data_IF_451952902450
#
_entry.id   IF_451952902450
#
_cell.length_a   1.000
_cell.length_b   1.000
_cell.length_c   1.000
_cell.angle_alpha   90.00
_cell.angle_beta   90.00
_cell.angle_gamma   90.00
#
_symmetry.space_group_name_H-M   'P 1'
#
loop_
_entity.id
_entity.type
_entity.pdbx_description
1 polymer ?
#
# COMPACT_ATOMS: atom_id res chain seq x y z
N UNK A 1 -26.60 51.72 37.94
CA UNK A 1 -26.84 52.56 37.42
C UNK A 1 -25.77 53.03 36.78
N UNK A 2 -25.59 53.04 35.74
CA UNK A 2 -26.85 53.09 34.02
C UNK A 2 -25.44 52.93 32.77
N UNK A 3 -26.09 52.16 31.69
CA UNK A 3 -25.25 51.90 30.58
C UNK A 3 -23.97 52.11 29.99
N UNK A 4 -23.56 51.54 29.40
CA UNK A 4 -24.28 51.27 27.86
C UNK A 4 -23.95 50.55 26.92
N UNK A 5 -25.50 49.78 26.79
CA UNK A 5 -25.59 48.54 25.90
C UNK A 5 -26.29 49.45 24.56
N UNK A 6 -25.42 49.42 23.37
CA UNK A 6 -26.26 49.54 22.31
C UNK A 6 -24.90 49.82 21.51
N UNK A 7 -24.41 49.09 20.27
CA UNK A 7 -25.19 48.37 19.42
C UNK A 7 -24.36 47.22 18.49
N UNK A 8 -25.44 46.11 18.44
CA UNK A 8 -25.23 44.92 17.68
C UNK A 8 -26.46 44.90 17.17
N UNK A 9 -26.66 45.44 16.39
CA UNK A 9 -27.64 44.55 14.94
C UNK A 9 -27.12 45.56 13.68
N UNK A 10 -27.37 44.39 13.18
CA UNK A 10 -27.28 45.00 11.23
C UNK A 10 -25.91 45.37 10.59
N UNK A 11 -25.62 43.82 10.12
CA UNK A 11 -24.67 43.61 9.15
C UNK A 11 -23.51 42.13 9.27
N UNK A 12 -23.95 41.04 9.01
CA UNK A 12 -23.14 40.02 9.08
C UNK A 12 -23.54 39.98 7.39
N UNK A 13 -22.80 40.36 6.19
CA UNK A 13 -22.67 40.25 5.01
C UNK A 13 -22.12 38.37 4.84
N UNK A 14 -22.57 37.43 4.38
CA UNK A 14 -22.10 36.15 3.77
C UNK A 14 -20.88 36.27 3.75
N UNK A 15 -19.85 35.66 4.86
CA UNK A 15 -18.32 35.87 4.57
C UNK A 15 -17.68 34.57 3.89
N UNK A 16 -17.12 35.02 3.00
CA UNK A 16 -16.38 33.88 1.75
C UNK A 16 -15.45 33.05 2.56
N UNK A 17 -15.52 31.75 2.30
CA UNK A 17 -14.22 30.65 2.89
C UNK A 17 -12.80 31.44 2.96
N UNK A 18 -12.41 32.29 2.49
CA UNK A 18 -11.41 32.71 2.48
C UNK A 18 -11.36 33.83 3.80
N UNK A 19 -12.40 34.22 4.62
CA UNK A 19 -12.56 35.29 5.43
C UNK A 19 -11.78 33.78 7.20
N UNK A 20 -12.31 32.76 6.76
CA UNK A 20 -12.09 31.87 8.21
C UNK A 20 -10.10 31.22 8.06
N UNK A 21 -9.59 31.26 6.92
CA UNK A 21 -8.50 31.03 6.41
C UNK A 21 -7.81 32.15 7.56
N UNK A 22 -7.91 33.31 7.39
CA UNK A 22 -7.01 34.31 7.97
C UNK A 22 -7.43 34.00 9.19
N UNK A 23 -8.12 33.69 10.15
CA UNK A 23 -8.22 33.94 12.23
C UNK A 23 -7.32 32.84 12.41
N UNK A 24 -7.12 31.95 10.82
CA UNK A 24 -5.55 30.62 11.78
C UNK A 24 -4.74 31.18 11.74
N UNK A 25 -4.15 32.11 11.35
CA UNK A 25 -2.79 32.94 11.06
C UNK A 25 -2.06 32.97 12.51
N UNK A 26 -2.97 33.22 13.09
CA UNK A 26 -2.46 34.47 14.53
C UNK A 26 -2.29 32.98 15.72
N UNK A 27 -2.80 32.11 15.78
CA UNK A 27 -2.68 31.27 17.15
C UNK A 27 -1.53 30.41 16.90
N UNK A 28 -0.78 29.66 15.56
CA UNK A 28 -0.06 28.78 15.46
C UNK A 28 1.74 29.49 15.40
N UNK A 29 1.57 31.08 14.81
CA UNK A 29 3.41 31.39 14.35
C UNK A 29 4.01 31.81 15.98
N UNK A 30 3.39 31.83 16.77
CA UNK A 30 4.34 32.93 18.30
C UNK A 30 4.10 32.01 19.37
N UNK A 31 3.78 30.51 19.20
CA UNK A 31 3.66 29.70 20.84
C UNK A 31 3.86 28.59 20.85
N UNK A 32 4.00 27.58 19.94
CA UNK A 32 4.07 26.11 19.93
C UNK A 32 5.52 25.84 19.94
N UNK A 33 6.06 25.07 20.93
CA UNK A 33 7.42 23.96 20.85
C UNK A 33 7.45 23.38 19.64
N UNK A 34 8.32 22.98 19.07
CA UNK A 34 9.07 22.28 17.77
C UNK A 34 8.46 21.04 17.95
N UNK A 35 7.81 20.35 19.37
CA UNK A 35 7.58 18.70 19.62
C UNK A 35 5.77 18.89 19.33
N UNK A 36 5.23 20.20 19.32
CA UNK A 36 3.94 20.02 18.61
C UNK A 36 3.33 20.68 17.52
N UNK A 37 4.60 20.67 16.54
CA UNK A 37 4.07 20.88 15.21
C UNK A 37 4.02 19.37 14.28
N UNK A 38 2.62 19.76 13.84
CA UNK A 38 2.40 18.08 13.38
C UNK A 38 3.36 17.58 12.28
N UNK A 39 4.35 18.32 11.85
CA UNK A 39 5.14 17.56 10.74
C UNK A 39 6.87 16.88 11.62
N UNK A 40 6.57 17.70 12.70
CA UNK A 40 7.57 17.09 13.92
C UNK A 40 7.40 15.60 14.08
N UNK A 41 6.30 15.03 14.17
CA UNK A 41 6.31 13.86 14.44
C UNK A 41 6.90 12.74 13.75
N UNK A 42 8.04 11.50 14.32
CA UNK A 42 8.69 10.29 13.97
C UNK A 42 7.82 9.91 12.94
N UNK A 43 6.49 9.86 12.98
CA UNK A 43 6.08 8.94 12.34
C UNK A 43 5.47 9.55 11.24
N UNK A 44 5.72 10.49 10.76
CA UNK A 44 5.67 11.83 9.28
C UNK A 44 7.23 11.64 8.70
N UNK A 45 7.94 10.64 9.24
CA UNK A 45 9.64 10.79 8.26
C UNK A 45 10.64 11.45 8.63
N UNK A 46 10.72 12.51 8.96
CA UNK A 46 11.66 13.95 9.59
C UNK A 46 12.26 13.94 8.57
N UNK A 47 11.06 14.69 7.96
CA UNK A 47 12.15 15.42 6.78
C UNK A 47 11.94 17.23 7.10
N UNK A 48 13.32 17.42 7.38
CA UNK A 48 13.38 18.88 7.70
C UNK A 48 13.05 20.22 6.85
N UNK A 49 12.04 19.78 6.30
CA UNK A 49 11.57 20.88 4.75
C UNK A 49 10.50 21.77 5.78
N UNK A 50 10.27 22.63 5.84
CA UNK A 50 9.26 23.63 6.66
C UNK A 50 8.23 23.74 5.21
N UNK A 51 7.31 23.12 5.10
CA UNK A 51 5.94 23.00 4.08
C UNK A 51 5.47 24.49 3.83
N UNK A 52 5.29 24.63 2.76
CA UNK A 52 4.64 26.16 2.04
C UNK A 52 3.00 26.39 2.53
N UNK A 53 3.00 27.27 3.08
CA UNK A 53 0.93 27.29 3.49
C UNK A 53 0.44 26.43 2.20
N UNK A 54 0.86 26.63 1.05
CA UNK A 54 -0.31 25.58 0.24
C UNK A 54 0.01 23.82 0.71
N UNK A 55 1.34 23.90 0.51
CA UNK A 55 1.58 22.60 0.97
C UNK A 55 1.45 22.28 2.26
N UNK A 56 0.93 22.89 3.79
CA UNK A 56 -0.02 22.70 4.77
C UNK A 56 -1.14 21.97 4.64
N UNK A 57 -1.85 23.38 3.76
CA UNK A 57 -3.62 22.72 3.26
C UNK A 57 -3.57 21.64 2.37
N UNK A 58 -2.72 21.05 1.36
CA UNK A 58 -2.65 20.24 0.31
C UNK A 58 -2.64 18.36 1.89
N UNK A 59 -1.53 18.75 2.50
CA UNK A 59 -1.46 17.85 3.62
C UNK A 59 -2.51 17.76 4.58
N UNK A 60 -3.27 18.88 4.56
CA UNK A 60 -4.73 18.57 5.66
C UNK A 60 -5.61 17.75 4.52
N UNK A 61 -6.11 18.40 3.57
CA UNK A 61 -7.03 17.90 2.89
C UNK A 61 -6.52 16.22 2.30
N UNK A 62 -5.55 15.79 2.20
CA UNK A 62 -5.10 15.12 2.13
C UNK A 62 -5.00 13.96 3.07
N UNK A 63 -5.04 14.56 4.48
CA UNK A 63 -5.72 13.75 5.83
C UNK A 63 -7.01 13.49 5.86
N UNK A 64 -7.79 14.73 5.30
CA UNK A 64 -9.41 14.29 5.63
C UNK A 64 -9.63 13.57 4.46
N UNK A 65 -9.53 13.34 3.15
CA UNK A 65 -9.77 12.62 2.30
C UNK A 65 -10.64 13.15 1.36
N UNK A 66 -10.34 14.34 1.10
CA UNK A 66 -11.15 15.83 0.60
C UNK A 66 -10.41 16.00 -0.57
N UNK A 67 -11.02 14.46 -1.74
CA UNK A 67 -10.42 14.89 -3.23
C UNK A 67 -10.71 16.24 -4.24
N UNK A 68 -11.88 16.87 -3.88
CA UNK A 68 -12.63 17.81 -4.60
C UNK A 68 -11.51 19.30 -4.12
N UNK A 69 -10.99 19.60 -2.54
CA UNK A 69 -9.60 20.32 -2.43
C UNK A 69 -8.01 19.97 -3.03
N UNK A 70 -7.62 18.74 -2.88
CA UNK A 70 -7.00 18.24 -3.93
C UNK A 70 -7.02 18.60 -4.93
N UNK A 71 -8.12 18.46 -5.50
CA UNK A 71 -7.83 18.59 -7.37
C UNK A 71 -7.93 20.39 -7.46
N UNK A 72 -8.47 21.12 -6.82
CA UNK A 72 -8.36 22.57 -6.98
C UNK A 72 -7.00 23.27 -6.83
N UNK A 73 -6.40 22.38 -5.64
CA UNK A 73 -5.39 22.94 -4.82
C UNK A 73 -3.91 22.48 -6.47
N UNK A 74 -4.01 22.14 -7.13
CA UNK A 74 -2.94 21.17 -8.45
C UNK A 74 -2.58 21.91 -9.30
N UNK A 75 -3.26 23.15 -9.66
CA UNK A 75 -2.13 24.22 -10.60
C UNK A 75 -1.55 24.99 -9.63
N UNK A 76 -2.01 25.48 -7.95
CA UNK A 76 -0.81 25.97 -7.12
C UNK A 76 0.36 24.93 -6.51
N UNK A 77 -0.04 23.84 -6.32
CA UNK A 77 0.51 22.78 -5.33
C UNK A 77 2.27 22.65 -6.00
N UNK A 78 2.75 22.44 -4.93
CA UNK A 78 4.54 21.69 -5.19
C UNK A 78 4.41 20.71 -5.62
N UNK A 79 4.61 20.17 -6.56
CA UNK A 79 5.06 19.06 -6.66
C UNK A 79 6.20 18.25 -5.92
N UNK A 80 6.79 18.95 -5.49
CA UNK A 80 7.71 17.87 -4.79
C UNK A 80 6.97 18.25 -2.94
N UNK A 81 6.18 19.07 -2.66
CA UNK A 81 5.54 18.93 -1.43
C UNK A 81 4.55 17.40 -1.54
N UNK A 82 3.95 17.79 -2.29
CA UNK A 82 2.72 17.05 -2.81
C UNK A 82 3.57 15.32 -2.67
N UNK A 83 4.63 15.50 -3.58
CA UNK A 83 5.45 13.77 -3.30
C UNK A 83 5.95 13.43 -2.28
N UNK A 84 6.94 14.51 -1.11
CA UNK A 84 7.22 14.20 0.40
C UNK A 84 6.34 13.88 1.11
N UNK A 85 5.42 15.16 1.38
CA UNK A 85 4.55 14.88 2.64
C UNK A 85 3.11 14.54 1.91
N UNK A 86 2.27 14.89 0.97
CA UNK A 86 1.03 15.33 1.13
C UNK A 86 0.60 13.16 0.51
N UNK A 87 1.57 12.69 -0.15
CA UNK A 87 1.10 11.17 -0.76
C UNK A 87 1.84 10.20 0.23
N UNK A 88 2.35 10.25 0.97
CA UNK A 88 2.47 9.77 2.21
C UNK A 88 1.44 9.82 3.59
N UNK A 89 1.32 10.69 3.82
CA UNK A 89 -0.08 11.29 4.80
C UNK A 89 -1.48 10.56 4.11
N UNK A 90 -1.66 10.90 2.94
CA UNK A 90 -2.95 10.50 2.40
C UNK A 90 -3.31 9.10 1.82
N UNK A 91 -1.85 8.30 1.92
CA UNK A 91 -1.75 6.91 1.99
C UNK A 91 -1.97 5.93 3.71
N UNK A 92 -0.75 7.22 3.89
CA UNK A 92 -1.20 6.50 5.76
C UNK A 92 -2.57 6.26 6.23
N UNK A 93 -3.79 7.40 5.58
CA UNK A 93 -4.63 7.77 5.82
C UNK A 93 -5.89 6.92 5.32
N UNK A 94 -5.39 6.48 4.38
CA UNK A 94 -6.35 5.42 3.84
C UNK A 94 -6.88 5.53 2.63
N UNK A 95 -7.08 6.90 2.25
CA UNK A 95 -7.28 7.93 1.38
C UNK A 95 -7.20 7.51 -0.41
N UNK A 96 -7.28 5.98 -1.19
CA UNK A 96 -7.33 5.39 -2.40
C UNK A 96 -7.43 6.63 -3.38
N UNK A 97 -8.30 6.93 -3.16
CA UNK A 97 -9.53 8.43 -4.35
C UNK A 97 -7.99 9.23 -4.36
N UNK A 98 -7.90 9.96 -3.39
CA UNK A 98 -7.06 11.24 -2.79
C UNK A 98 -5.60 10.47 -3.32
N UNK A 99 -4.86 9.14 -3.27
CA UNK A 99 -3.53 8.62 -3.49
C UNK A 99 -4.12 8.77 -5.03
N UNK A 100 -4.40 8.19 -5.88
CA UNK A 100 -4.77 7.74 -7.18
C UNK A 100 -4.88 9.68 -8.36
N UNK A 101 -5.28 10.41 -7.37
CA UNK A 101 -5.11 11.54 -8.32
C UNK A 101 -4.15 12.21 -7.47
N UNK A 102 -3.50 12.18 -6.68
CA UNK A 102 -1.77 12.48 -6.44
C UNK A 102 -1.10 11.76 -7.44
N UNK A 103 -0.93 10.36 -7.91
CA UNK A 103 0.04 9.83 -8.39
C UNK A 103 -0.14 9.93 -9.95
N UNK A 104 -1.43 10.71 -10.15
CA UNK A 104 -1.81 11.42 -11.49
C UNK A 104 -0.70 12.62 -11.77
N UNK A 105 -0.51 13.48 -11.08
CA UNK A 105 0.23 14.29 -11.03
C UNK A 105 1.50 14.06 -11.81
N UNK A 106 2.58 14.78 -12.33
CA UNK A 106 3.56 14.58 -12.47
C UNK A 106 5.07 15.10 -11.53
N UNK A 107 5.10 14.22 -10.44
CA UNK A 107 5.31 14.17 -9.02
C UNK A 107 7.18 13.69 -9.51
N UNK A 108 8.24 14.20 -9.06
CA UNK A 108 9.39 14.23 -9.15
C UNK A 108 9.77 12.71 -7.98
N UNK A 109 10.39 12.34 -8.75
CA UNK A 109 10.64 11.19 -8.68
C UNK A 109 9.88 9.92 -7.91
N UNK A 110 8.89 9.40 -9.11
CA UNK A 110 7.61 8.45 -8.36
C UNK A 110 8.25 7.32 -8.18
N UNK A 111 9.23 6.60 -8.76
CA UNK A 111 9.19 5.21 -8.19
C UNK A 111 9.83 5.42 -6.74
N UNK A 112 10.95 6.37 -6.08
CA UNK A 112 11.68 6.07 -5.21
C UNK A 112 10.54 6.71 -4.03
N UNK A 113 9.32 7.02 -4.17
CA UNK A 113 8.48 7.90 -3.20
C UNK A 113 7.54 6.63 -2.88
N UNK A 114 6.98 6.22 -4.48
CA UNK A 114 6.50 4.82 -4.05
C UNK A 114 6.20 3.68 -3.24
N UNK A 115 7.69 2.92 -3.51
CA UNK A 115 8.02 1.95 -2.96
C UNK A 115 8.92 2.62 -1.07
N UNK A 116 8.83 3.96 -0.91
CA UNK A 116 9.58 4.27 0.39
C UNK A 116 7.62 3.98 1.00
N UNK A 117 6.38 4.43 0.39
CA UNK A 117 5.22 4.58 0.46
C UNK A 117 4.80 2.80 1.12
N UNK A 118 5.31 2.17 0.15
CA UNK A 118 4.09 0.92 0.08
C UNK A 118 5.38 0.26 1.08
N UNK A 119 6.79 0.72 1.64
CA UNK A 119 7.10 0.44 3.14
C UNK A 119 6.55 0.46 4.10
N UNK A 120 6.49 1.67 4.20
CA UNK A 120 5.20 2.55 5.37
C UNK A 120 4.06 1.85 5.87
N UNK A 121 3.39 1.58 4.76
CA UNK A 121 2.06 0.54 5.03
C UNK A 121 2.13 -0.91 4.92
N UNK A 122 3.00 -1.66 4.73
CA UNK A 122 3.44 -2.94 4.98
C UNK A 122 3.20 -3.52 6.04
N UNK A 123 3.68 -1.85 7.49
CA UNK A 123 3.76 -1.96 8.57
C UNK A 123 2.72 -2.05 9.04
N UNK A 124 1.59 -1.29 8.53
CA UNK A 124 0.26 -0.30 9.31
C UNK A 124 -1.16 -1.16 9.17
N UNK A 125 -0.73 -2.73 8.36
CA UNK A 125 -1.73 -3.46 7.86
C UNK A 125 -2.83 -2.83 7.16
N UNK A 126 -3.10 -1.88 6.09
CA UNK A 126 -3.54 -1.73 5.24
C UNK A 126 -3.78 -2.58 3.40
N UNK A 127 -4.37 -3.64 4.08
CA UNK A 127 -4.39 -4.65 2.65
C UNK A 127 -4.81 -3.70 1.45
N UNK A 128 -6.21 -3.55 1.23
CA UNK A 128 -6.58 -2.79 -0.07
C UNK A 128 -5.55 -1.78 -0.34
N UNK A 129 -5.11 -0.91 -0.06
CA UNK A 129 -3.94 0.22 0.29
C UNK A 129 -2.68 -0.29 -0.56
N UNK A 130 -2.02 -1.25 0.31
CA UNK A 130 -0.84 -2.45 -0.60
C UNK A 130 -0.96 -2.72 -1.68
N UNK A 131 -2.33 -3.03 -1.81
CA UNK A 131 -2.52 -4.17 -3.21
C UNK A 131 -2.83 -2.93 -4.51
N UNK A 132 -3.37 -1.94 -3.94
CA UNK A 132 -3.52 -0.98 -5.02
C UNK A 132 -2.17 -0.27 -5.35
N UNK A 133 -1.15 0.09 -4.45
CA UNK A 133 -0.35 0.72 -4.73
C UNK A 133 1.24 -0.23 -5.46
N UNK A 134 1.21 -1.33 -4.95
CA UNK A 134 1.61 -2.10 -5.83
C UNK A 134 1.53 -3.05 -7.23
N UNK A 135 -0.27 -2.83 -7.10
CA UNK A 135 -0.56 -3.23 -8.39
C UNK A 135 0.08 -1.90 -9.24
N UNK A 136 -0.21 -0.51 -8.91
CA UNK A 136 -0.10 0.35 -9.64
C UNK A 136 2.07 0.89 -9.67
N UNK A 137 3.00 0.31 -8.88
CA UNK A 137 4.03 -0.12 -9.09
C UNK A 137 4.58 -1.15 -10.01
N UNK A 138 3.44 -2.02 -10.22
CA UNK A 138 3.98 -3.56 -11.39
C UNK A 138 3.19 -2.72 -12.80
N UNK A 139 2.64 -1.58 -12.84
CA UNK A 139 1.61 -1.00 -14.05
C UNK A 139 2.45 0.03 -14.32
N UNK A 140 3.37 0.82 -13.52
CA UNK A 140 4.96 1.62 -13.84
C UNK A 140 5.87 0.83 -14.26
N UNK A 141 6.45 -0.49 -14.01
CA UNK A 141 7.66 -1.50 -14.27
C UNK A 141 8.38 -1.23 -12.95
N UNK A 142 8.21 -0.82 -12.17
CA UNK A 142 9.18 -0.33 -10.88
C UNK A 142 9.53 -1.71 -9.70
N UNK A 143 10.20 -2.37 -11.00
CA UNK A 143 10.24 -3.89 -10.23
C UNK A 143 11.44 -4.44 -10.24
N UNK A 144 13.01 -3.11 -10.25
CA UNK A 144 14.51 -3.50 -10.18
C UNK A 144 14.58 -4.19 -8.94
N UNK A 145 15.43 -4.84 -8.81
CA UNK A 145 16.20 -6.17 -7.61
C UNK A 145 16.42 -5.33 -6.04
N UNK A 146 16.22 -4.04 -6.72
CA UNK A 146 16.43 -3.50 -5.07
C UNK A 146 15.31 -3.15 -4.60
N UNK A 147 13.94 -2.84 -5.49
CA UNK A 147 12.48 -2.78 -4.68
C UNK A 147 11.68 -3.85 -4.20
N UNK A 148 11.86 -5.02 -5.01
CA UNK A 148 11.40 -6.57 -5.14
C UNK A 148 11.26 -6.78 -3.99
N UNK A 149 12.36 -6.34 -2.80
CA UNK A 149 12.50 -6.68 -1.68
C UNK A 149 10.93 -6.27 -0.62
N UNK A 150 11.25 -5.10 -0.81
CA UNK A 150 9.84 -3.87 -0.45
C UNK A 150 8.69 -4.38 -1.35
N UNK A 151 8.27 -4.73 -2.14
CA UNK A 151 7.42 -5.11 -3.07
C UNK A 151 6.89 -6.69 -2.17
N UNK A 152 7.34 -7.64 -2.51
CA UNK A 152 7.47 -8.75 -1.79
C UNK A 152 7.11 -8.51 0.02
N UNK A 153 7.92 -8.13 0.63
CA UNK A 153 7.86 -7.66 1.55
C UNK A 153 6.52 -7.39 2.11
N UNK A 154 5.59 -6.24 1.26
CA UNK A 154 4.34 -5.73 1.02
C UNK A 154 3.42 -6.61 1.36
N UNK A 155 3.45 -7.29 -0.20
CA UNK A 155 2.72 -8.73 -0.36
C UNK A 155 2.54 -9.69 0.52
N UNK A 156 3.55 -10.02 1.24
CA UNK A 156 3.64 -10.78 2.42
C UNK A 156 3.70 -10.21 3.52
N UNK A 157 2.89 -9.32 4.24
CA UNK A 157 2.54 -8.38 5.48
C UNK A 157 0.78 -8.40 5.01
N UNK A 158 0.49 -8.57 3.60
CA UNK A 158 -0.63 -8.84 3.34
C UNK A 158 -1.51 -10.15 3.46
N UNK A 159 -0.57 -11.22 3.02
CA UNK A 159 -0.90 -12.46 3.11
C UNK A 159 -1.63 -12.51 1.60
N UNK A 160 -1.72 -12.01 0.34
CA UNK A 160 -2.37 -11.70 -0.88
C UNK A 160 -1.57 -12.79 -1.76
N UNK A 161 -2.09 -13.66 -1.61
CA UNK A 161 -1.44 -15.21 -2.80
C UNK A 161 -1.41 -14.43 -3.92
N UNK A 162 -2.74 -14.11 -4.66
CA UNK A 162 -2.79 -13.62 -6.32
C UNK A 162 -1.66 -12.58 -6.59
N UNK A 163 -1.64 -11.50 -5.79
CA UNK A 163 -0.78 -10.63 -5.66
C UNK A 163 0.69 -10.95 -5.98
N UNK A 164 1.06 -12.15 -4.93
CA UNK A 164 2.35 -12.75 -4.77
C UNK A 164 2.87 -12.95 -6.38
N UNK A 165 1.77 -13.97 -6.91
CA UNK A 165 2.11 -14.75 -7.64
C UNK A 165 2.20 -14.07 -9.47
N UNK A 166 1.13 -12.95 -9.19
CA UNK A 166 1.35 -11.88 -10.46
C UNK A 166 3.30 -10.93 -10.19
N UNK A 167 3.32 -10.98 -9.06
CA UNK A 167 5.05 -10.12 -9.09
C UNK A 167 5.80 -11.45 -9.15
N UNK A 168 5.48 -12.64 -8.70
CA UNK A 168 6.08 -13.72 -9.16
C UNK A 168 6.81 -13.70 -11.01
N UNK A 169 5.69 -13.51 -11.38
CA UNK A 169 5.38 -14.06 -12.63
C UNK A 169 5.96 -13.04 -13.21
N UNK A 170 6.17 -11.17 -13.21
CA UNK A 170 6.87 -10.58 -13.62
C UNK A 170 7.99 -10.08 -13.27
N UNK A 171 8.71 -11.38 -12.43
CA UNK A 171 10.19 -10.75 -12.16
C UNK A 171 11.09 -11.18 -12.86
N UNK A 172 10.73 -12.65 -13.02
CA UNK A 172 11.12 -13.83 -13.43
C UNK A 172 12.30 -14.49 -12.74
N UNK A 173 13.42 -14.80 -13.80
CA UNK A 173 14.81 -15.55 -12.38
C UNK A 173 15.69 -14.77 -11.50
N UNK A 174 15.85 -13.59 -11.67
CA UNK A 174 16.61 -12.44 -11.15
C UNK A 174 16.50 -12.05 -9.43
N UNK A 175 15.43 -12.92 -9.08
CA UNK A 175 15.10 -13.22 -7.31
C UNK A 175 15.77 -13.82 -7.05
N UNK A 176 16.14 -13.30 -5.64
CA UNK A 176 16.25 -14.21 -4.37
C UNK A 176 15.60 -14.75 -3.96
N UNK A 177 14.94 -16.03 -4.41
CA UNK A 177 13.44 -16.61 -3.99
C UNK A 177 14.13 -17.31 -2.08
N UNK A 178 15.13 -17.41 -1.84
CA UNK A 178 15.65 -18.13 -0.54
C UNK A 178 15.78 -16.46 0.23
N UNK A 179 15.94 -15.67 0.05
CA UNK A 179 15.34 -14.40 0.39
C UNK A 179 14.25 -13.97 0.82
N UNK A 180 13.67 -14.16 -0.42
CA UNK A 180 11.56 -13.88 0.00
C UNK A 180 10.88 -15.09 0.84
N UNK A 181 11.71 -16.05 0.78
CA UNK A 181 11.30 -17.46 1.41
C UNK A 181 11.12 -17.29 2.78
N UNK A 182 12.49 -16.26 3.17
CA UNK A 182 12.51 -15.95 4.36
C UNK A 182 11.71 -14.74 5.66
N UNK A 183 11.87 -13.50 4.58
CA UNK A 183 10.96 -12.79 5.29
C UNK A 183 8.93 -13.31 4.56
N UNK A 184 8.97 -14.23 4.20
CA UNK A 184 7.76 -14.70 4.00
C UNK A 184 7.64 -15.62 5.55
N UNK A 185 8.34 -16.37 6.26
CA UNK A 185 8.64 -17.33 6.94
C UNK A 185 8.60 -16.09 8.54
N UNK A 186 9.29 -15.06 8.18
CA UNK A 186 9.26 -14.38 9.64
C UNK A 186 8.45 -13.70 9.68
N UNK A 187 7.50 -13.61 8.57
CA UNK A 187 5.95 -13.23 9.02
C UNK A 187 4.89 -14.52 9.12
N UNK A 188 5.27 -15.19 9.06
CA UNK A 188 4.50 -16.42 9.60
C UNK A 188 3.60 -16.76 8.16
N UNK A 189 3.89 -16.23 6.89
CA UNK A 189 2.94 -16.28 5.80
C UNK A 189 3.74 -17.61 5.47
N UNK A 190 3.17 -19.23 5.56
CA UNK A 190 3.52 -20.39 5.17
C UNK A 190 3.83 -20.78 3.90
N UNK A 191 2.89 -19.89 3.31
CA UNK A 191 2.10 -20.55 2.06
C UNK A 191 2.69 -19.71 1.08
N UNK A 192 3.16 -18.59 1.11
CA UNK A 192 3.92 -17.73 0.58
C UNK A 192 5.41 -17.86 0.63
N UNK A 193 5.90 -18.59 1.89
CA UNK A 193 7.45 -19.04 2.13
C UNK A 193 7.75 -20.49 1.04
N UNK A 194 6.74 -21.57 1.20
CA UNK A 194 6.81 -22.58 0.40
C UNK A 194 6.33 -22.30 -1.16
N UNK A 195 5.98 -21.33 -1.46
CA UNK A 195 5.68 -20.79 -2.83
C UNK A 195 7.51 -20.41 -3.38
N UNK A 196 7.83 -19.63 -3.12
CA UNK A 196 8.94 -19.05 -2.60
C UNK A 196 10.00 -20.23 -2.67
N UNK A 197 10.40 -21.50 -1.89
CA UNK A 197 10.89 -22.20 -1.61
C UNK A 197 10.74 -23.07 -2.97
N UNK A 198 9.55 -23.32 -3.70
CA UNK A 198 9.30 -24.37 -4.79
C UNK A 198 10.72 -23.43 -6.13
N UNK A 199 10.78 -22.33 -5.69
CA UNK A 199 11.35 -21.48 -6.96
C UNK A 199 12.92 -21.36 -6.63
N UNK A 200 13.59 -22.04 -5.37
CA UNK A 200 14.71 -21.80 -5.26
C UNK A 200 15.60 -22.71 -5.74
N UNK A 201 16.39 -22.42 -6.61
CA UNK A 201 17.40 -23.28 -7.64
C UNK A 201 18.34 -24.43 -6.27
N UNK A 202 18.61 -23.46 -5.19
CA UNK A 202 19.75 -23.87 -4.22
C UNK A 202 18.31 -24.44 -2.56
N UNK A 203 18.36 -25.46 -2.44
CA UNK A 203 17.84 -26.57 -1.40
C UNK A 203 18.65 -26.75 0.07
N UNK A 204 18.89 -25.92 0.31
CA UNK A 204 20.18 -26.00 1.32
C UNK A 204 19.56 -24.94 2.79
N UNK A 205 19.05 -25.26 3.37
CA UNK A 205 18.17 -24.62 4.62
C UNK A 205 19.35 -24.65 5.97
N UNK A 206 20.24 -25.47 6.05
CA UNK A 206 20.70 -25.93 6.99
C UNK A 206 21.38 -24.41 7.57
N UNK A 207 21.41 -23.92 9.04
CA UNK A 207 21.72 -22.83 9.27
C UNK A 207 20.81 -21.14 9.06
N UNK A 208 19.90 -21.46 8.06
CA UNK A 208 19.71 -20.20 7.62
C UNK A 208 18.27 -19.60 8.02
N UNK A 209 17.07 -20.96 8.85
CA UNK A 209 15.98 -21.08 9.65
C UNK A 209 16.06 -22.43 10.63
N UNK A 210 15.05 -21.84 11.65
CA UNK A 210 15.26 -22.69 12.77
C UNK A 210 14.89 -24.60 12.52
N UNK A 211 14.72 -24.96 13.08
CA UNK A 211 14.03 -26.05 13.31
C UNK A 211 12.62 -26.54 13.06
N UNK A 212 12.24 -25.44 14.03
CA UNK A 212 10.45 -25.07 14.27
C UNK A 212 10.18 -25.02 12.93
N UNK A 213 10.56 -24.27 12.11
CA UNK A 213 10.36 -23.15 10.71
C UNK A 213 10.54 -24.08 9.41
N UNK A 214 11.72 -24.72 9.95
CA UNK A 214 11.78 -26.31 8.53
C UNK A 214 10.62 -27.00 8.69
N UNK A 215 10.33 -27.50 9.89
CA UNK A 215 9.19 -28.23 9.77
C UNK A 215 8.18 -27.67 9.53
N UNK A 216 7.84 -26.70 10.07
CA UNK A 216 6.57 -25.32 9.66
C UNK A 216 6.13 -25.90 7.80
N UNK A 217 7.34 -25.13 7.38
CA UNK A 217 7.41 -25.11 6.00
C UNK A 217 7.16 -26.56 5.05
N UNK A 218 8.10 -27.20 5.63
CA UNK A 218 7.12 -29.20 5.43
C UNK A 218 5.93 -29.41 5.16
N UNK A 219 5.70 -29.05 6.43
CA UNK A 219 4.23 -29.49 6.84
C UNK A 219 3.52 -28.75 5.58
N UNK A 220 3.40 -27.02 5.66
CA UNK A 220 2.89 -26.67 4.25
C UNK A 220 3.10 -26.66 2.90
N UNK A 221 4.34 -27.95 2.83
CA UNK A 221 4.26 -28.15 1.01
C UNK A 221 3.98 -29.67 1.16
N UNK A 222 3.63 -30.20 2.29
CA UNK A 222 2.55 -31.34 2.44
C UNK A 222 1.46 -31.35 2.30
N UNK A 223 0.70 -29.87 2.96
CA UNK A 223 -0.42 -29.97 2.66
C UNK A 223 -0.95 -29.61 0.96
N UNK A 224 0.04 -28.23 0.35
CA UNK A 224 -0.36 -28.10 -0.73
C UNK A 224 -0.12 -29.00 -1.71
N UNK A 225 0.95 -29.75 -1.71
CA UNK A 225 0.90 -31.25 -2.72
C UNK A 225 -0.50 -32.12 -2.58
N UNK A 226 -0.87 -32.17 -1.13
CA UNK A 226 -1.73 -33.44 -1.05
C UNK A 226 -3.12 -32.24 -1.87
N UNK A 227 -3.42 -31.32 -1.91
CA UNK A 227 -4.60 -30.13 -2.41
C UNK A 227 -4.30 -30.09 -3.78
N UNK A 228 -3.32 -30.39 -4.34
CA UNK A 228 -2.35 -31.03 -5.97
C UNK A 228 -3.42 -31.95 -6.64
N UNK A 229 -2.84 -33.41 -5.40
CA UNK A 229 -3.09 -34.22 -5.97
C UNK A 229 -4.49 -35.10 -5.86
N UNK A 230 -5.08 -33.98 -4.66
CA UNK A 230 -6.98 -34.33 -4.76
C UNK A 230 -7.23 -33.25 -5.99
N UNK A 231 -7.18 -31.85 -6.55
CA UNK A 231 -7.18 -31.23 -7.45
C UNK A 231 -7.53 -32.07 -8.80
N UNK A 232 -6.40 -32.95 -9.33
CA UNK A 232 -6.06 -33.46 -10.23
C UNK A 232 -6.79 -35.14 -10.61
N UNK A 233 -7.06 -35.58 -9.01
CA UNK A 233 -8.19 -36.90 -9.35
C UNK A 233 -9.56 -35.95 -9.88
N UNK A 234 -9.99 -34.94 -9.01
CA UNK A 234 -11.04 -34.08 -9.73
C UNK A 234 -11.37 -33.59 -10.68
N UNK A 235 -10.14 -33.51 -11.69
CA UNK A 235 -10.12 -32.71 -12.76
C UNK A 235 -10.19 -34.05 -13.85
N UNK A 236 -9.40 -35.58 -12.95
CA UNK A 236 -9.31 -37.10 -13.76
C UNK A 236 -10.51 -37.60 -13.69
N UNK A 237 -11.51 -37.59 -12.55
CA UNK A 237 -13.06 -37.61 -12.69
C UNK A 237 -13.87 -37.03 -13.35
N UNK A 238 -13.75 -35.91 -13.10
CA UNK A 238 -14.57 -34.65 -14.44
C UNK A 238 -15.05 -35.05 -15.92
N UNK A 239 -13.98 -35.58 -16.05
CA UNK A 239 -13.75 -36.22 -17.57
C UNK A 239 -13.89 -37.20 -18.34
N UNK A 240 -14.35 -38.42 -16.85
CA UNK A 240 -15.32 -39.61 -17.29
C UNK A 240 -16.73 -39.07 -17.29
N UNK A 241 -17.19 -37.91 -17.11
CA UNK A 241 -19.14 -37.53 -17.07
C UNK A 241 -18.97 -37.40 -18.49
N UNK A 242 -18.94 -36.95 -19.76
CA UNK A 242 -18.70 -36.30 -20.81
C UNK A 242 -17.94 -37.20 -21.91
N UNK A 243 -19.06 -38.73 -21.88
CA UNK A 243 -18.87 -39.83 -23.02
C UNK A 243 -19.38 -40.93 -23.14
N UNK A 244 -20.22 -41.30 -21.92
CA UNK A 244 -20.99 -42.60 -22.13
C UNK A 244 -21.96 -42.58 -22.49
N UNK A 245 -22.48 -42.05 -23.40
CA UNK A 245 -23.96 -42.02 -24.36
C UNK A 245 -23.90 -41.82 -25.55
N UNK A 246 -23.33 -43.41 -26.30
CA UNK A 246 -23.98 -43.97 -27.19
C UNK A 246 -23.32 -45.17 -27.73
N UNK A 247 -23.50 -45.89 -27.13
CA UNK A 247 -23.71 -47.64 -27.84
C UNK A 247 -25.20 -47.39 -28.44
N UNK A 248 -25.44 -47.26 -29.71
CA UNK A 248 -26.18 -47.77 -30.76
C UNK A 248 -25.65 -48.91 -30.86
N UNK A 249 -26.45 -49.54 -30.30
CA UNK A 249 -26.75 -51.37 -31.16
C UNK A 249 -27.17 -51.26 -32.22
N UNK A 250 -26.76 -51.51 -33.30
CA UNK A 250 -27.41 -51.18 -34.78
C UNK A 250 -27.57 -53.23 -34.67
N UNK A 251 -28.67 -53.57 -34.80
CA UNK A 251 -29.70 -54.88 -34.90
C UNK A 251 -30.08 -53.95 -37.11
N UNK A 252 -29.19 -55.17 -37.76
CA UNK A 252 -29.93 -55.79 -38.64
C UNK A 252 -28.95 -56.95 -38.98
#
# INVERSE_FOLDING_TARGET
MSQVASEFSSNYPQRSPVGVACMARESWSLAAPEASRPWSDPRYGGFDIEPSRSGLLLQQACRRGELDAVIAMRPTASLVEASLHALPIAVNAGHIEVVRELLSWPLPDKEAILIRVIASIAESGQAEMVRYLVQTALEYGYCRPLQLRTLFQAVTSVGDLALFYELADRVGSDVDWLFIMFVAAERKHWTCAALAWERCEDRDLEGIISDKQTSQLYEELGRQQAARDAQELQAASGFNGIGAGQLRVRRI
#
